data_IF_069421716846
#
_entry.id   IF_069421716846
#
_cell.length_a   1.000
_cell.length_b   1.000
_cell.length_c   1.000
_cell.angle_alpha   90.00
_cell.angle_beta   90.00
_cell.angle_gamma   90.00
#
_symmetry.space_group_name_H-M   'P 1'
#
loop_
_entity.id
_entity.type
_entity.pdbx_description
1 polymer ?
#
# COMPACT_ATOMS: atom_id res chain seq x y z
N UNK A 1 -21.46 17.84 -16.78
CA UNK A 1 -22.18 17.19 -16.21
C UNK A 1 -22.37 15.67 -16.15
N UNK A 2 -23.29 15.11 -17.78
CA UNK A 2 -23.27 13.84 -17.82
C UNK A 2 -21.83 12.97 -18.11
N UNK A 3 -20.76 14.21 -18.64
CA UNK A 3 -19.59 13.21 -18.71
C UNK A 3 -19.14 12.62 -17.12
N UNK A 4 -19.24 13.53 -16.47
CA UNK A 4 -18.86 13.30 -14.75
C UNK A 4 -19.41 12.54 -14.08
N UNK A 5 -20.88 12.02 -14.72
CA UNK A 5 -21.39 10.83 -14.16
C UNK A 5 -21.45 9.29 -14.99
N UNK A 6 -21.16 9.70 -15.62
CA UNK A 6 -20.44 8.64 -16.62
C UNK A 6 -19.00 7.75 -16.13
N UNK A 7 -18.21 8.80 -15.68
CA UNK A 7 -16.87 8.47 -15.24
C UNK A 7 -17.20 8.15 -13.41
N UNK A 8 -18.06 8.53 -12.75
CA UNK A 8 -18.25 7.93 -11.51
C UNK A 8 -19.04 6.24 -11.56
N UNK A 9 -19.75 6.23 -12.48
CA UNK A 9 -20.83 4.76 -12.82
C UNK A 9 -19.11 4.15 -13.47
N UNK A 10 -17.96 4.21 -14.22
CA UNK A 10 -16.97 3.52 -14.41
C UNK A 10 -16.05 3.33 -13.49
N UNK A 11 -15.76 4.29 -12.60
CA UNK A 11 -15.36 3.61 -11.32
C UNK A 11 -15.96 3.04 -9.77
N UNK A 12 -17.01 2.42 -10.74
CA UNK A 12 -17.32 1.13 -9.75
C UNK A 12 -16.86 0.19 -9.42
N UNK A 13 -16.91 -0.19 -8.59
CA UNK A 13 -15.62 -1.54 -8.76
C UNK A 13 -16.40 -2.47 -9.16
N UNK A 14 -17.99 -3.22 -8.89
CA UNK A 14 -18.51 -4.20 -9.70
C UNK A 14 -18.62 -4.10 -11.38
N UNK A 15 -18.59 -2.83 -11.98
CA UNK A 15 -18.45 -2.07 -13.24
C UNK A 15 -17.00 -2.25 -13.41
N UNK A 16 -16.42 -1.85 -12.99
CA UNK A 16 -15.23 -2.38 -13.43
C UNK A 16 -14.13 -4.11 -13.51
N UNK A 17 -15.30 -4.29 -12.61
CA UNK A 17 -14.93 -6.32 -12.51
C UNK A 17 -15.17 -6.72 -13.70
N UNK A 18 -16.07 -6.42 -14.13
CA UNK A 18 -17.01 -6.80 -15.27
C UNK A 18 -16.66 -6.13 -16.59
N UNK A 19 -15.72 -4.85 -16.58
CA UNK A 19 -15.26 -4.05 -18.01
C UNK A 19 -13.43 -5.24 -17.92
N UNK A 20 -13.22 -5.86 -17.11
CA UNK A 20 -11.79 -6.36 -16.60
C UNK A 20 -11.78 -7.80 -17.44
N UNK A 21 -13.62 -8.74 -17.19
CA UNK A 21 -13.99 -9.68 -17.28
C UNK A 21 -14.11 -9.87 -19.02
N UNK A 22 -14.53 -8.69 -19.71
CA UNK A 22 -15.45 -8.24 -21.07
C UNK A 22 -13.79 -8.37 -21.65
N UNK A 23 -12.96 -7.76 -20.89
CA UNK A 23 -11.38 -7.60 -21.92
C UNK A 23 -11.19 -8.56 -21.68
N UNK A 24 -10.45 -9.51 -20.47
CA UNK A 24 -10.13 -10.69 -20.36
C UNK A 24 -10.52 -11.88 -21.55
N UNK A 25 -11.84 -12.03 -21.95
CA UNK A 25 -12.84 -12.63 -22.38
C UNK A 25 -12.28 -12.29 -24.15
N UNK A 26 -11.92 -11.31 -24.59
CA UNK A 26 -11.36 -10.90 -25.79
C UNK A 26 -10.71 -10.45 -25.91
N UNK A 27 -9.23 -9.84 -25.01
CA UNK A 27 -8.33 -9.90 -25.45
C UNK A 27 -7.13 -10.50 -24.53
N UNK A 28 -7.41 -12.30 -24.12
CA UNK A 28 -6.52 -12.78 -22.77
C UNK A 28 -5.35 -12.49 -23.33
N UNK A 29 -4.45 -11.88 -21.99
CA UNK A 29 -2.89 -12.43 -21.63
C UNK A 29 -2.87 -13.97 -21.41
N UNK A 30 -1.69 -14.56 -22.03
CA UNK A 30 -1.01 -15.74 -21.83
C UNK A 30 0.12 -15.66 -20.69
N UNK A 31 0.24 -14.78 -20.10
CA UNK A 31 1.02 -14.09 -18.62
C UNK A 31 0.49 -12.66 -18.46
N UNK A 32 -0.25 -12.90 -17.60
CA UNK A 32 0.10 -11.65 -16.24
C UNK A 32 1.09 -10.79 -15.68
N UNK A 33 1.65 -9.93 -16.20
CA UNK A 33 2.70 -9.50 -15.58
C UNK A 33 2.28 -8.85 -13.66
N UNK A 34 2.83 -9.36 -13.01
CA UNK A 34 2.33 -9.52 -11.46
C UNK A 34 3.39 -8.05 -11.00
N UNK A 35 2.14 -6.99 -10.45
CA UNK A 35 2.80 -5.99 -10.06
C UNK A 35 2.02 -5.64 -8.05
N UNK A 36 3.37 -5.64 -7.08
CA UNK A 36 2.86 -5.51 -5.91
C UNK A 36 2.38 -4.15 -5.48
N UNK A 37 1.51 -4.13 -4.58
CA UNK A 37 1.69 -2.96 -3.60
C UNK A 37 1.96 -2.95 -2.70
N UNK A 38 2.98 -2.13 -2.02
CA UNK A 38 2.95 -2.05 -0.56
C UNK A 38 2.99 -1.42 0.05
N UNK A 39 2.93 -0.67 1.78
CA UNK A 39 3.22 0.07 2.13
C UNK A 39 2.50 -0.02 3.90
N UNK A 40 2.58 1.21 4.71
CA UNK A 40 1.96 1.42 5.55
C UNK A 40 0.42 1.19 5.53
N UNK A 41 -0.60 0.82 5.84
CA UNK A 41 -1.62 0.77 6.30
C UNK A 41 -2.20 2.06 6.62
N UNK A 42 -3.25 2.74 5.19
CA UNK A 42 -3.68 4.17 5.24
C UNK A 42 -2.98 4.82 4.88
N UNK A 43 -1.75 4.62 3.77
CA UNK A 43 -0.61 5.69 3.27
C UNK A 43 -1.48 5.34 1.87
N UNK A 44 -2.84 5.70 1.23
CA UNK A 44 -3.30 5.95 -0.19
C UNK A 44 -3.08 4.45 -0.77
N UNK A 45 -3.25 3.44 -0.85
CA UNK A 45 -2.87 2.36 -1.25
C UNK A 45 -4.09 1.99 -2.15
N UNK A 46 -5.25 2.30 -1.82
CA UNK A 46 -6.79 2.22 -2.76
C UNK A 46 -6.76 3.26 -3.64
N UNK A 47 -6.05 4.74 -3.10
CA UNK A 47 -5.76 5.60 -4.17
C UNK A 47 -5.02 5.22 -5.06
N UNK A 48 -3.88 4.46 -5.27
CA UNK A 48 -2.84 4.02 -5.67
C UNK A 48 -3.66 2.67 -6.99
N UNK A 49 -4.12 2.33 -6.28
CA UNK A 49 -5.01 1.21 -7.10
C UNK A 49 -5.75 1.41 -7.78
N UNK A 50 -6.44 2.78 -7.52
CA UNK A 50 -7.23 3.61 -8.42
C UNK A 50 -6.63 4.16 -10.16
N UNK A 51 -5.68 4.47 -9.92
CA UNK A 51 -4.73 5.10 -10.78
C UNK A 51 -4.94 4.03 -11.81
N UNK A 52 -4.15 2.62 -11.52
CA UNK A 52 -3.72 1.27 -12.44
C UNK A 52 -4.75 0.02 -12.63
N UNK A 53 -5.46 0.02 -11.26
CA UNK A 53 -6.70 -1.17 -11.14
C UNK A 53 -7.96 -1.18 -11.90
N UNK A 54 -8.36 0.60 -12.38
CA UNK A 54 -9.64 0.52 -13.08
C UNK A 54 -9.56 0.57 -14.83
N UNK A 55 -7.98 0.14 -14.90
CA UNK A 55 -8.00 -0.20 -16.60
C UNK A 55 -8.22 -1.72 -16.51
N UNK A 56 -9.03 -1.94 -17.55
CA UNK A 56 -9.55 -3.17 -18.05
C UNK A 56 -8.60 -4.15 -18.20
N UNK A 57 -7.64 -3.94 -18.47
CA UNK A 57 -6.28 -4.80 -18.52
C UNK A 57 -5.25 -5.23 -17.39
N UNK A 58 -5.83 -4.46 -16.16
CA UNK A 58 -5.83 -5.18 -14.65
C UNK A 58 -6.45 -5.64 -14.17
N UNK A 59 -6.38 -6.87 -13.59
CA UNK A 59 -6.58 -7.30 -12.88
C UNK A 59 -6.57 -7.41 -10.68
N UNK A 60 -7.37 -5.94 -10.52
CA UNK A 60 -6.57 -5.91 -9.62
C UNK A 60 -7.35 -6.18 -8.07
N UNK A 61 -6.40 -6.90 -7.24
CA UNK A 61 -6.72 -7.71 -6.06
C UNK A 61 -6.00 -7.25 -4.68
N UNK A 62 -7.33 -7.17 -3.87
CA UNK A 62 -6.38 -6.35 -2.50
C UNK A 62 -6.68 -7.27 -1.36
N UNK A 63 -6.57 -7.43 -0.19
CA UNK A 63 -6.27 -8.50 1.07
C UNK A 63 -7.79 -8.97 1.39
N UNK A 64 -9.15 -8.33 0.93
CA UNK A 64 -10.07 -8.53 1.04
C UNK A 64 -10.94 -9.45 -0.47
N UNK A 65 -10.42 -9.29 -1.15
CA UNK A 65 -10.53 -10.12 -2.30
C UNK A 65 -10.32 -11.41 -2.25
N UNK A 66 -11.26 -11.88 -3.18
CA UNK A 66 -10.70 -13.69 -3.50
C UNK A 66 -10.17 -14.11 -4.82
N UNK A 67 -9.08 -14.82 -5.07
CA UNK A 67 -8.84 -15.96 -4.60
C UNK A 67 -7.36 -15.90 -3.80
N UNK A 68 -6.68 -14.43 -3.83
CA UNK A 68 -5.03 -14.52 -3.55
C UNK A 68 -4.91 -14.51 -1.80
N UNK A 69 -6.20 -14.33 -0.98
CA UNK A 69 -5.70 -14.02 -0.21
C UNK A 69 -6.80 -14.65 1.01
N UNK A 70 -6.23 -15.37 2.77
CA UNK A 70 -7.40 -15.90 3.30
C UNK A 70 -8.65 -15.20 3.66
N UNK A 71 -9.51 -15.77 3.59
CA UNK A 71 -10.96 -15.14 3.74
C UNK A 71 -11.32 -15.67 4.87
N UNK A 72 -10.58 -15.93 5.88
CA UNK A 72 -11.26 -16.58 7.20
C UNK A 72 -12.25 -15.21 8.15
N UNK A 73 -12.07 -15.63 9.59
CA UNK A 73 -12.93 -14.44 10.60
C UNK A 73 -11.70 -14.08 11.12
N UNK A 74 -11.74 -12.31 11.59
CA UNK A 74 -11.13 -12.03 11.85
C UNK A 74 -10.08 -12.28 13.07
N UNK A 75 -10.40 -13.37 13.78
CA UNK A 75 -9.73 -14.26 14.73
C UNK A 75 -8.46 -14.61 14.28
N UNK A 76 -8.67 -15.64 12.95
CA UNK A 76 -7.49 -16.01 12.54
C UNK A 76 -6.43 -15.42 12.55
N UNK A 77 -5.06 -15.34 12.73
CA UNK A 77 -3.84 -14.78 12.47
C UNK A 77 -3.87 -14.89 11.03
N UNK A 78 -4.13 -15.62 9.88
CA UNK A 78 -4.30 -15.22 8.73
C UNK A 78 -4.77 -14.74 8.02
N UNK A 79 -5.88 -13.83 8.43
CA UNK A 79 -7.07 -12.93 8.17
C UNK A 79 -6.00 -12.10 6.52
N UNK A 80 -6.63 -11.89 5.81
CA UNK A 80 -5.84 -10.62 5.21
C UNK A 80 -4.35 -10.95 4.40
N UNK A 81 -3.97 -12.31 5.19
CA UNK A 81 -2.80 -12.75 4.79
C UNK A 81 -2.81 -13.59 3.45
N UNK A 82 -1.73 -13.02 2.31
CA UNK A 82 -1.30 -13.66 1.16
C UNK A 82 -1.03 -15.46 1.40
N UNK A 83 -2.09 -15.80 0.37
CA UNK A 83 -2.30 -17.28 0.15
C UNK A 83 -0.40 -17.60 0.31
N UNK A 84 -0.33 -18.91 0.61
CA UNK A 84 0.96 -19.44 0.19
C UNK A 84 1.37 -19.56 -1.05
N UNK A 85 3.05 -19.24 -1.69
CA UNK A 85 3.37 -18.68 -3.16
C UNK A 85 3.01 -19.64 -4.07
N UNK A 86 2.95 -20.72 -3.88
CA UNK A 86 2.48 -21.90 -4.89
C UNK A 86 1.10 -21.74 -5.24
N UNK A 87 0.14 -21.42 -4.23
CA UNK A 87 -1.08 -21.29 -4.51
C UNK A 87 -1.44 -20.14 -4.98
N UNK A 88 -1.04 -19.06 -4.62
CA UNK A 88 -1.16 -17.55 -5.73
C UNK A 88 -0.20 -17.95 -6.82
N UNK A 89 0.95 -18.98 -7.12
CA UNK A 89 1.69 -19.03 -8.59
C UNK A 89 0.44 -19.87 -9.75
N UNK A 90 -0.16 -21.13 -8.32
CA UNK A 90 -0.91 -21.40 -9.41
C UNK A 90 -2.26 -20.63 -9.76
N UNK A 91 -2.51 -19.56 -9.09
CA UNK A 91 -4.01 -19.02 -9.42
C UNK A 91 -3.47 -17.94 -10.46
N UNK A 92 -2.62 -17.38 -9.89
CA UNK A 92 -1.56 -16.24 -11.12
C UNK A 92 -1.89 -16.82 -12.62
N UNK A 93 -0.93 -18.03 -12.45
CA UNK A 93 -0.91 -18.93 -13.86
C UNK A 93 -2.11 -18.71 -14.75
N UNK A 94 -3.34 -18.51 -14.40
CA UNK A 94 -4.50 -18.47 -14.46
C UNK A 94 -5.00 -17.10 -15.31
N UNK A 95 -4.69 -16.08 -14.84
CA UNK A 95 -4.86 -14.48 -14.86
C UNK A 95 -4.75 -14.35 -16.33
N UNK A 96 -5.69 -13.99 -17.08
CA UNK A 96 -5.53 -13.52 -18.24
C UNK A 96 -5.88 -11.96 -18.88
N UNK A 97 -5.36 -11.08 -17.44
CA UNK A 97 -5.18 -10.16 -17.69
C UNK A 97 -3.72 -9.74 -18.08
N UNK A 98 -3.41 -8.47 -18.64
CA UNK A 98 -1.77 -8.05 -18.79
C UNK A 98 -1.24 -7.61 -17.71
N UNK A 99 -2.08 -7.38 -16.62
CA UNK A 99 -1.26 -7.20 -15.24
C UNK A 99 -2.25 -7.94 -14.56
N UNK A 100 -1.60 -8.04 -13.16
CA UNK A 100 -1.99 -8.45 -11.70
C UNK A 100 -1.50 -7.93 -10.70
N UNK A 101 -2.25 -7.35 -10.40
CA UNK A 101 -1.87 -5.73 -9.09
C UNK A 101 -2.25 -6.50 -8.30
N UNK A 102 -1.58 -6.60 -7.29
CA UNK A 102 -2.16 -7.63 -5.56
C UNK A 102 -1.29 -6.65 -4.65
N UNK A 103 -1.90 -5.96 -3.44
CA UNK A 103 -2.04 -5.73 -2.60
C UNK A 103 -1.98 -6.26 -1.36
N UNK A 104 -0.49 -6.46 -0.89
CA UNK A 104 -0.62 -7.35 0.42
C UNK A 104 -0.05 -6.93 1.47
N UNK A 105 -0.99 -6.22 2.08
CA UNK A 105 0.19 -4.89 2.96
C UNK A 105 0.74 -5.45 4.72
N UNK A 106 -0.70 -6.69 4.93
CA UNK A 106 -0.18 -7.70 6.04
C UNK A 106 1.12 -8.23 5.48
N UNK A 107 1.90 -8.67 4.67
CA UNK A 107 2.77 -8.99 4.08
C UNK A 107 3.84 -8.26 3.31
N UNK A 108 4.06 -6.93 3.51
CA UNK A 108 4.61 -5.94 3.53
C UNK A 108 6.11 -6.28 3.78
N UNK A 109 6.22 -6.97 5.01
CA UNK A 109 7.77 -7.50 5.16
C UNK A 109 8.52 -8.33 4.42
N UNK A 110 7.66 -9.13 3.75
CA UNK A 110 7.78 -10.15 2.46
C UNK A 110 8.29 -9.60 1.25
N UNK A 111 7.74 -8.46 1.13
CA UNK A 111 8.32 -7.43 -0.01
C UNK A 111 9.26 -7.98 -1.29
N UNK A 112 10.47 -8.00 -0.53
CA UNK A 112 12.17 -9.09 -1.45
C UNK A 112 11.82 -10.59 -1.98
N UNK A 113 11.56 -11.27 -0.93
CA UNK A 113 10.95 -12.64 -0.96
C UNK A 113 10.08 -12.59 -1.85
N UNK A 114 9.00 -11.89 -2.41
CA UNK A 114 7.79 -11.73 -3.56
C UNK A 114 8.65 -11.45 -4.73
N UNK A 115 9.12 -10.12 -4.66
CA UNK A 115 9.60 -9.92 -5.88
C UNK A 115 10.34 -11.26 -6.36
N UNK A 116 11.82 -11.41 -5.73
CA UNK A 116 12.53 -12.78 -6.26
C UNK A 116 11.72 -14.21 -6.59
N UNK A 117 10.38 -14.25 -5.30
CA UNK A 117 9.27 -15.72 -5.75
C UNK A 117 9.14 -15.60 -7.01
N UNK A 118 8.18 -14.49 -7.77
CA UNK A 118 7.76 -13.96 -9.21
C UNK A 118 8.19 -13.22 -9.76
N UNK A 119 9.48 -13.94 -10.81
CA UNK A 119 10.38 -13.37 -11.81
C UNK A 119 9.94 -12.30 -12.78
N UNK A 120 10.14 -11.09 -12.39
CA UNK A 120 9.56 -10.01 -13.67
C UNK A 120 8.25 -9.52 -12.84
N UNK A 121 8.79 -9.63 -11.42
CA UNK A 121 7.13 -8.79 -10.72
C UNK A 121 8.02 -7.63 -10.47
N UNK A 122 6.98 -6.41 -10.18
CA UNK A 122 7.61 -5.03 -9.64
C UNK A 122 6.33 -5.10 -8.09
N UNK A 123 7.67 -3.45 -7.79
CA UNK A 123 6.56 -3.20 -6.16
C UNK A 123 6.67 -2.23 -6.55
N UNK A 124 5.58 -1.44 -5.82
CA UNK A 124 5.13 0.17 -5.67
C UNK A 124 5.18 -0.07 -4.17
N UNK A 125 6.05 0.82 -3.41
CA UNK A 125 5.57 1.23 -2.06
C UNK A 125 4.74 2.78 -1.85
N UNK A 126 3.82 2.74 -1.16
CA UNK A 126 3.32 3.71 -1.12
C UNK A 126 3.16 4.43 0.21
N UNK A 127 4.11 5.63 0.19
CA UNK A 127 3.75 5.99 1.95
C UNK A 127 3.39 7.53 2.03
N UNK A 128 2.60 7.94 3.15
CA UNK A 128 1.98 9.17 3.43
C UNK A 128 2.08 9.46 4.69
N UNK A 129 2.71 10.91 4.61
CA UNK A 129 3.06 11.70 5.70
C UNK A 129 2.46 11.49 7.22
N UNK A 130 2.79 10.76 7.78
CA UNK A 130 2.86 10.46 9.63
C UNK A 130 1.23 10.69 10.09
N UNK A 131 1.22 12.02 10.38
CA UNK A 131 -0.25 12.82 10.77
C UNK A 131 -1.02 12.21 10.02
N UNK A 132 -1.03 11.99 8.69
CA UNK A 132 -2.68 11.83 8.02
C UNK A 132 -2.69 10.27 8.12
N UNK A 133 -2.02 9.74 8.18
CA UNK A 133 -1.63 7.80 8.36
C UNK A 133 -2.94 7.90 9.82
N UNK A 134 -2.16 8.43 10.70
CA UNK A 134 -2.64 8.59 12.29
C UNK A 134 -3.95 9.22 12.35
N UNK A 135 -4.29 10.28 11.95
CA UNK A 135 -6.24 10.23 11.44
C UNK A 135 -7.03 9.67 10.98
N UNK A 136 -6.38 8.75 9.87
CA UNK A 136 -6.83 8.35 8.88
C UNK A 136 -7.31 6.94 9.58
N UNK A 137 -6.49 6.17 10.87
CA UNK A 137 -6.42 5.41 11.37
C UNK A 137 -7.61 5.46 12.69
N UNK A 138 -7.43 6.30 13.52
CA UNK A 138 -8.24 6.93 14.22
C UNK A 138 -9.65 7.24 13.68
N UNK A 139 -9.82 7.58 12.39
CA UNK A 139 -11.44 7.62 11.87
C UNK A 139 -11.86 6.51 11.51
N UNK A 140 -11.48 5.65 10.80
CA UNK A 140 -11.28 4.66 10.27
C UNK A 140 -11.97 3.30 11.39
N UNK A 141 -10.97 3.32 12.37
CA UNK A 141 -11.82 2.18 13.24
C UNK A 141 -11.89 2.84 14.31
N UNK A 142 -12.89 3.59 14.25
CA UNK A 142 -13.67 4.60 15.55
C UNK A 142 -14.94 3.56 15.31
N UNK A 143 -14.86 3.02 17.03
CA UNK A 143 -16.33 1.88 16.61
C UNK A 143 -16.12 0.55 16.41
N UNK A 144 -15.55 0.88 15.79
CA UNK A 144 -14.93 -1.13 15.01
C UNK A 144 -14.01 -1.47 16.21
N UNK A 145 -12.99 -1.49 16.28
CA UNK A 145 -12.33 -1.66 17.48
C UNK A 145 -11.42 -0.96 18.33
N UNK A 146 -10.85 -1.00 19.42
CA UNK A 146 -10.00 -0.51 20.57
C UNK A 146 -8.37 0.35 19.96
N UNK A 147 -7.92 1.01 20.04
CA UNK A 147 -6.28 1.19 19.03
C UNK A 147 -5.40 0.53 19.70
N UNK A 148 -5.36 0.24 21.20
CA UNK A 148 -4.39 -0.22 22.11
C UNK A 148 -4.34 -1.59 21.73
N UNK A 149 -5.02 -2.18 21.74
CA UNK A 149 -5.42 -4.00 21.45
C UNK A 149 -4.88 -4.17 19.44
N UNK A 150 -5.52 -3.01 18.73
CA UNK A 150 -4.28 -3.79 18.00
C UNK A 150 -3.36 -3.21 17.22
N UNK A 151 -2.63 -2.48 17.84
CA UNK A 151 -1.09 -2.16 18.02
C UNK A 151 -0.45 -3.10 18.97
N UNK A 152 -0.99 -3.76 19.94
CA UNK A 152 -0.26 -4.59 21.47
C UNK A 152 0.53 -5.50 20.57
N UNK A 153 0.19 -5.77 19.55
CA UNK A 153 0.93 -7.50 18.62
C UNK A 153 2.30 -7.02 18.62
N UNK A 154 2.30 -5.44 17.80
CA UNK A 154 3.37 -5.27 17.29
C UNK A 154 4.64 -4.16 18.84
N UNK A 155 3.85 -3.83 19.91
CA UNK A 155 4.60 -2.95 20.97
C UNK A 155 5.48 -4.32 21.75
N UNK A 156 4.59 -5.57 21.81
CA UNK A 156 5.09 -6.59 22.79
C UNK A 156 6.02 -7.58 21.91
N UNK A 157 6.44 -7.02 20.41
CA UNK A 157 6.91 -8.00 19.62
C UNK A 157 6.59 -9.33 19.12
N UNK A 158 5.34 -9.85 18.98
CA UNK A 158 4.70 -11.00 18.80
C UNK A 158 4.66 -11.53 17.80
N UNK A 159 5.94 -12.29 17.23
CA UNK A 159 5.96 -12.85 16.45
C UNK A 159 4.95 -13.30 15.06
N UNK A 160 4.26 -14.15 15.99
CA UNK A 160 3.20 -14.51 15.41
C UNK A 160 1.74 -13.48 14.57
N UNK A 161 1.79 -12.58 14.97
CA UNK A 161 1.50 -10.93 14.20
C UNK A 161 2.23 -10.78 13.27
N UNK A 162 1.78 -10.74 12.05
CA UNK A 162 2.05 -9.62 10.73
C UNK A 162 2.49 -8.75 11.23
N UNK A 163 2.08 -7.61 12.01
CA UNK A 163 2.96 -6.37 12.92
C UNK A 163 4.09 -6.91 13.50
N UNK A 164 4.88 -7.51 13.95
CA UNK A 164 5.87 -8.04 14.30
C UNK A 164 6.80 -9.52 13.65
N UNK A 165 6.14 -9.97 12.98
CA UNK A 165 6.63 -10.68 11.65
C UNK A 165 7.63 -9.93 11.01
N UNK A 166 9.13 -10.66 11.10
CA UNK A 166 9.94 -10.33 10.18
C UNK A 166 10.27 -8.89 9.89
N UNK A 167 10.50 -7.94 11.20
CA UNK A 167 10.11 -6.77 11.31
C UNK A 167 12.11 -6.23 11.11
N UNK A 168 13.23 -6.72 10.57
CA UNK A 168 14.81 -6.92 10.67
C UNK A 168 14.83 -6.31 11.79
N UNK A 169 16.24 -5.72 12.35
CA UNK A 169 16.80 -5.22 13.54
C UNK A 169 16.36 -3.69 13.73
N UNK A 170 16.53 -2.71 12.74
CA UNK A 170 16.29 -1.59 12.79
C UNK A 170 14.66 -1.35 13.08
N UNK A 171 14.15 -2.05 13.05
CA UNK A 171 12.58 -1.88 12.72
C UNK A 171 12.40 -2.69 14.55
N UNK A 172 12.70 -3.32 15.21
CA UNK A 172 12.71 -3.51 16.60
C UNK A 172 13.68 -2.42 17.44
N UNK A 173 14.72 -1.94 17.00
CA UNK A 173 15.15 -0.94 17.91
C UNK A 173 14.02 0.07 18.03
N UNK A 174 13.95 0.28 16.73
CA UNK A 174 12.55 1.67 17.34
C UNK A 174 11.17 1.57 17.83
N UNK A 175 10.92 0.24 18.24
CA UNK A 175 9.86 -0.11 19.16
C UNK A 175 10.32 -0.03 20.34
N UNK A 176 11.51 -0.95 21.02
CA UNK A 176 11.98 -0.82 21.77
C UNK A 176 12.67 0.31 22.59
N UNK A 177 13.04 1.05 21.56
CA UNK A 177 13.40 2.98 22.20
C UNK A 177 12.24 3.62 21.95
N UNK A 178 11.19 3.52 21.29
CA UNK A 178 10.09 4.63 21.49
C UNK A 178 8.85 3.51 22.44
N UNK A 179 8.43 2.20 22.42
CA UNK A 179 7.37 1.78 23.00
C UNK A 179 6.63 2.69 24.36
N UNK A 180 7.75 3.11 25.40
CA UNK A 180 7.06 3.36 26.76
C UNK A 180 7.01 5.42 26.61
N UNK A 181 6.79 5.16 25.18
CA UNK A 181 6.47 7.04 24.66
C UNK A 181 4.81 6.67 24.19
N UNK A 182 4.23 5.13 24.31
CA UNK A 182 2.91 4.73 23.67
C UNK A 182 1.83 4.81 24.49
N UNK A 183 1.54 6.34 25.51
CA UNK A 183 0.75 6.32 26.32
C UNK A 183 -0.29 6.70 25.64
N UNK A 184 -1.18 7.55 24.57
CA UNK A 184 -2.03 7.41 23.24
C UNK A 184 -2.04 6.54 22.36
N UNK A 185 -3.11 6.31 21.60
CA UNK A 185 -3.37 5.92 20.57
C UNK A 185 -2.99 7.03 19.41
N UNK A 186 -2.85 7.97 19.47
CA UNK A 186 -1.81 8.60 18.28
C UNK A 186 -0.55 8.74 18.36
N UNK A 187 0.12 8.40 20.01
CA UNK A 187 1.80 7.80 20.20
C UNK A 187 1.61 6.51 19.31
N UNK A 188 1.31 5.71 19.32
CA UNK A 188 0.98 4.60 19.23
C UNK A 188 0.95 4.15 17.78
N UNK A 189 0.11 5.12 17.11
CA UNK A 189 -0.14 5.08 15.78
C UNK A 189 1.66 5.50 14.70
N UNK A 190 1.69 6.84 15.64
CA UNK A 190 2.97 7.52 15.06
C UNK A 190 4.42 6.17 14.97
N UNK A 191 4.12 5.61 15.76
CA UNK A 191 5.39 4.44 16.10
C UNK A 191 4.99 3.12 15.06
N UNK A 192 3.46 3.17 14.81
CA UNK A 192 3.43 2.25 14.08
C UNK A 192 4.20 2.39 12.61
N UNK A 193 2.90 3.73 12.32
CA UNK A 193 3.70 4.32 10.71
C UNK A 193 5.29 4.02 10.58
N UNK A 194 5.90 4.47 11.54
CA UNK A 194 7.66 4.74 11.90
C UNK A 194 8.42 2.70 11.57
N UNK A 195 7.97 2.07 11.97
CA UNK A 195 8.09 0.90 12.25
C UNK A 195 7.58 -0.11 10.46
N UNK A 196 6.46 0.50 10.49
CA UNK A 196 5.65 -0.43 8.98
C UNK A 196 6.72 0.62 7.67
N UNK A 197 7.41 1.74 7.75
CA UNK A 197 8.04 2.16 6.85
C UNK A 197 9.77 1.80 6.58
N UNK A 198 10.06 1.26 7.89
CA UNK A 198 11.53 1.08 7.88
C UNK A 198 11.66 -0.21 7.11
N UNK A 199 10.15 -0.76 6.74
CA UNK A 199 10.78 -2.32 6.17
C UNK A 199 10.81 -1.63 5.27
N UNK A 200 10.61 -0.62 4.41
CA UNK A 200 11.11 -0.46 2.69
C UNK A 200 12.79 -0.37 2.66
N UNK A 201 13.52 0.15 4.05
CA UNK A 201 14.75 0.43 3.92
C UNK A 201 15.31 -1.10 4.42
N UNK A 202 14.88 -1.83 5.19
CA UNK A 202 15.08 -3.22 5.38
C UNK A 202 15.50 -4.51 4.31
N UNK A 203 14.60 -3.85 3.42
CA UNK A 203 14.61 -4.34 2.09
C UNK A 203 15.35 -4.65 0.84
N UNK A 204 15.25 -2.71 0.78
CA UNK A 204 16.60 -2.17 -0.01
C UNK A 204 17.71 -2.47 0.34
N UNK A 205 18.15 -2.49 2.02
CA UNK A 205 19.63 -2.50 2.02
C UNK A 205 20.10 -3.77 1.58
N UNK A 206 19.52 -4.77 2.19
CA UNK A 206 19.45 -6.61 1.50
C UNK A 206 19.58 -6.76 -0.04
N UNK A 207 18.69 -5.57 -0.77
CA UNK A 207 18.88 -6.32 -1.92
C UNK A 207 18.17 -4.99 -2.89
N UNK A 208 19.45 -3.87 -2.82
CA UNK A 208 19.42 -2.47 -3.91
C UNK A 208 19.20 -2.39 -4.98
N UNK A 209 19.03 -3.82 -5.86
CA UNK A 209 18.54 -4.08 -6.90
C UNK A 209 17.18 -4.78 -7.07
N UNK A 210 16.30 -4.31 -5.86
CA UNK A 210 14.99 -5.71 -6.06
C UNK A 210 14.16 -4.00 -6.64
N UNK A 211 12.96 -4.32 -7.52
CA UNK A 211 12.43 -3.81 -8.60
C UNK A 211 11.34 -3.48 -7.78
N UNK A 212 11.77 -2.44 -6.79
CA UNK A 212 10.74 -1.76 -6.02
C UNK A 212 11.01 0.02 -5.60
N UNK A 213 9.82 0.72 -6.07
CA UNK A 213 10.26 1.91 -6.64
C UNK A 213 9.18 2.42 -5.06
N UNK A 214 9.50 3.52 -4.74
CA UNK A 214 8.82 4.14 -3.36
C UNK A 214 7.87 5.45 -4.10
N UNK A 215 6.16 5.79 -4.17
CA UNK A 215 5.76 6.96 -4.29
C UNK A 215 5.30 7.54 -2.70
N UNK A 216 5.04 8.76 -2.95
CA UNK A 216 5.01 10.11 -1.58
C UNK A 216 3.10 9.87 -2.49
N UNK A 217 2.31 9.68 -1.58
CA UNK A 217 0.81 9.72 -1.30
C UNK A 217 0.55 11.43 -2.06
N UNK A 218 1.57 12.44 -1.76
CA UNK A 218 0.97 13.81 -1.91
C UNK A 218 1.28 13.94 -3.24
N UNK A 219 2.37 13.70 -3.87
CA UNK A 219 2.59 14.02 -5.34
C UNK A 219 2.27 12.76 -6.23
N UNK A 220 1.11 11.80 -5.75
CA UNK A 220 0.25 11.18 -6.35
C UNK A 220 -0.81 11.60 -6.54
N UNK A 221 -1.46 12.53 -5.47
CA UNK A 221 -2.79 13.74 -5.56
C UNK A 221 -2.35 14.46 -6.05
N UNK A 222 -1.32 15.64 -6.11
CA UNK A 222 -1.10 16.66 -6.69
C UNK A 222 -0.43 16.84 -8.00
N UNK A 223 0.31 15.68 -8.36
CA UNK A 223 1.15 15.50 -9.74
C UNK A 223 0.18 14.05 -10.32
N UNK A 224 -0.97 14.09 -10.42
CA UNK A 224 -1.93 13.16 -10.98
C UNK A 224 -1.64 12.50 -12.29
N UNK A 225 -0.91 13.48 -13.28
CA UNK A 225 -1.03 13.47 -14.50
C UNK A 225 0.39 12.65 -14.93
N UNK A 226 1.32 12.99 -13.94
CA UNK A 226 3.33 12.39 -13.81
C UNK A 226 2.55 11.38 -13.43
N UNK A 227 1.74 11.25 -11.91
CA UNK A 227 1.86 9.92 -11.34
C UNK A 227 1.39 9.11 -12.33
N UNK A 228 0.67 9.41 -13.13
CA UNK A 228 -0.15 8.29 -14.02
C UNK A 228 0.54 7.71 -14.95
N UNK A 229 1.46 8.56 -15.73
CA UNK A 229 2.53 8.46 -16.80
C UNK A 229 3.58 7.43 -16.55
N UNK A 230 4.18 7.54 -15.13
CA UNK A 230 5.43 7.15 -14.55
C UNK A 230 4.71 5.68 -14.11
N UNK A 231 3.81 5.78 -13.35
CA UNK A 231 3.13 4.07 -12.95
C UNK A 231 2.41 3.24 -14.35
N UNK A 232 2.08 4.38 -15.27
CA UNK A 232 2.20 3.48 -16.39
C UNK A 232 3.17 2.52 -16.77
N UNK A 233 3.76 3.88 -17.42
CA UNK A 233 5.16 2.67 -17.70
C UNK A 233 6.20 2.19 -17.11
N UNK A 234 5.96 2.44 -15.60
CA UNK A 234 6.26 1.20 -14.54
C UNK A 234 5.81 0.12 -14.86
N UNK A 235 4.54 -0.13 -15.05
CA UNK A 235 3.85 -1.43 -14.64
C UNK A 235 3.61 -1.93 -16.23
N UNK A 236 4.15 -1.00 -17.22
CA UNK A 236 4.01 -1.59 -18.80
C UNK A 236 2.54 -1.63 -19.70
N UNK A 237 1.92 -0.60 -18.88
CA UNK A 237 0.70 -0.29 -19.41
C UNK A 237 0.22 1.76 -19.79
N UNK A 238 -0.09 1.68 -21.21
CA UNK A 238 -0.46 2.92 -21.38
C UNK A 238 -1.87 3.38 -21.51
N UNK A 239 -1.36 4.19 -19.58
CA UNK A 239 -2.92 4.07 -19.09
C UNK A 239 -3.62 5.21 -19.46
N UNK A 240 -5.40 5.16 -19.43
CA UNK A 240 -6.33 5.81 -19.53
C UNK A 240 -5.62 7.59 -19.39
N UNK A 241 -5.50 8.88 -19.84
CA UNK A 241 -4.95 9.99 -19.19
C UNK A 241 -6.37 10.59 -18.25
N UNK A 242 -7.72 10.05 -18.56
CA UNK A 242 -8.77 10.32 -17.49
C UNK A 242 -8.73 9.79 -16.28
N UNK A 243 -7.81 8.53 -16.31
CA UNK A 243 -7.54 8.40 -14.83
C UNK A 243 -6.78 9.15 -13.71
N UNK A 244 -6.11 10.10 -14.24
CA UNK A 244 -5.20 11.27 -13.20
C UNK A 244 -6.57 11.81 -12.93
N UNK A 245 -7.82 12.21 -13.11
CA UNK A 245 -9.18 12.66 -12.09
C UNK A 245 -9.48 11.77 -11.19
N UNK A 246 -9.39 10.94 -10.51
CA UNK A 246 -9.70 9.99 -9.99
C UNK A 246 -9.02 10.96 -7.83
N UNK A 247 -8.45 11.13 -7.77
CA UNK A 247 -7.71 11.95 -6.83
C UNK A 247 -8.66 13.26 -6.66
N UNK A 248 -9.45 12.91 -5.39
CA UNK A 248 -10.10 13.84 -4.84
C UNK A 248 -9.43 14.55 -3.97
N UNK A 249 -8.72 16.02 -4.03
CA UNK A 249 -8.05 16.63 -3.88
C UNK A 249 -9.15 17.19 -2.18
N UNK A 250 -8.65 16.63 -1.29
CA UNK A 250 -9.44 16.63 0.58
C UNK A 250 -8.31 17.35 1.42
N UNK A 251 -8.95 19.28 1.14
CA UNK A 251 -8.23 19.55 1.48
C UNK A 251 -8.32 20.44 2.69
N UNK A 252 -8.77 19.32 4.00
CA UNK A 252 -8.32 19.47 5.32
C UNK A 252 -7.62 19.13 6.36
N UNK A 253 -6.21 19.40 6.69
CA UNK A 253 -5.40 18.97 7.53
C UNK A 253 -6.45 19.21 8.83
N UNK A 254 -7.00 17.88 9.23
CA UNK A 254 -7.76 17.84 11.05
C UNK A 254 -6.48 18.43 11.84
N UNK A 255 -6.92 18.61 13.22
CA UNK A 255 -5.88 18.35 14.20
C UNK A 255 -6.05 17.28 14.83
N UNK A 256 -4.92 16.37 15.04
CA UNK A 256 -4.63 15.52 15.92
C UNK A 256 -5.81 15.86 17.29
N UNK A 257 -5.87 14.23 18.22
CA UNK A 257 -6.67 14.49 19.15
C UNK A 257 -5.75 14.53 20.35
N UNK A 258 -4.28 13.94 19.93
CA UNK A 258 -2.73 14.40 21.19
C UNK A 258 -1.92 14.81 20.78
N UNK A 259 -1.07 15.36 21.21
CA UNK A 259 0.36 15.71 21.02
C UNK A 259 0.95 14.07 20.52
N UNK A 260 2.25 14.24 19.54
CA UNK A 260 2.97 13.01 19.87
C UNK A 260 3.93 13.99 20.30
N UNK A 261 4.75 12.44 21.16
CA UNK A 261 5.60 12.58 21.88
C UNK A 261 6.75 13.56 21.05
N UNK A 262 7.64 14.73 21.62
CA UNK A 262 8.74 14.97 20.46
C UNK A 262 9.61 14.01 20.09
N UNK A 263 10.02 13.61 20.56
CA UNK A 263 11.37 12.57 20.49
C UNK A 263 11.06 11.52 19.30
N UNK A 264 9.07 11.22 19.24
CA UNK A 264 8.71 10.22 18.39
C UNK A 264 8.42 11.49 17.22
N UNK A 265 8.15 12.61 17.46
CA UNK A 265 7.92 13.32 16.22
C UNK A 265 8.75 13.50 15.56
N UNK A 266 10.16 13.52 16.52
CA UNK A 266 11.15 13.50 15.53
C UNK A 266 11.87 12.47 14.79
N UNK A 267 11.31 11.48 15.43
CA UNK A 267 12.10 9.93 14.30
C UNK A 267 10.99 10.02 13.03
N UNK A 268 9.67 10.18 13.26
CA UNK A 268 8.73 10.27 12.29
C UNK A 268 9.49 11.64 11.05
N UNK A 269 9.65 12.58 11.52
CA UNK A 269 10.24 13.67 10.65
C UNK A 269 11.21 13.38 9.74
N UNK A 270 12.21 12.42 10.80
CA UNK A 270 13.48 11.56 10.23
C UNK A 270 13.11 10.79 9.20
N UNK A 271 12.52 10.01 9.32
CA UNK A 271 11.92 8.42 8.86
C UNK A 271 10.92 9.66 7.22
N UNK A 272 10.50 10.61 7.67
CA UNK A 272 9.59 10.96 6.54
C UNK A 272 10.71 11.85 5.71
N UNK A 273 11.63 12.47 5.79
CA UNK A 273 12.37 13.24 5.06
C UNK A 273 13.37 11.98 4.00
N UNK A 274 13.87 10.43 5.40
CA UNK A 274 14.22 9.54 4.42
C UNK A 274 13.37 9.12 3.36
N UNK A 275 11.92 8.93 3.87
CA UNK A 275 11.50 8.27 2.38
C UNK A 275 10.88 9.38 1.04
N UNK A 276 11.14 10.43 1.44
CA UNK A 276 11.01 11.88 0.57
C UNK A 276 12.13 11.94 -0.48
N UNK A 277 13.07 11.48 0.18
CA UNK A 277 14.88 11.05 -0.43
C UNK A 277 15.01 9.58 -1.57
N UNK A 278 14.23 8.97 -0.80
CA UNK A 278 14.57 7.57 -1.62
C UNK A 278 12.82 7.53 -3.08
N UNK A 279 12.13 8.65 -2.66
CA UNK A 279 10.58 8.35 -3.64
C UNK A 279 10.92 9.06 -5.14
N UNK A 280 10.56 8.24 -5.97
CA UNK A 280 10.39 8.64 -7.29
C UNK A 280 9.68 10.18 -7.42
N UNK A 281 10.95 11.11 -7.75
CA UNK A 281 10.28 12.38 -8.21
C UNK A 281 9.35 12.66 -9.31
N UNK A 282 8.33 13.31 -8.96
CA UNK A 282 7.25 13.45 -10.20
C UNK A 282 6.46 14.90 -10.44
N UNK A 283 7.78 15.91 -9.90
CA UNK A 283 7.61 17.09 -10.05
C UNK A 283 7.99 17.40 -11.59
N UNK A 284 7.93 17.86 -12.45
CA UNK A 284 8.27 18.36 -13.60
C UNK A 284 9.73 19.22 -13.43
N UNK A 285 9.63 20.21 -12.38
CA UNK A 285 10.37 21.41 -12.44
C UNK A 285 11.47 20.83 -11.24
N UNK A 286 11.57 19.57 -10.46
CA UNK A 286 12.32 19.29 -9.93
C UNK A 286 13.57 18.39 -10.66
N UNK A 287 13.88 18.57 -12.10
CA UNK A 287 14.81 17.88 -12.97
C UNK A 287 15.42 18.88 -13.46
#
# INVERSE_FOLDING_TARGET
MLAALRWRILSSYKVNKLRTWIHQALNPSDRARIVFVFGCQRSGTTMLRSFIGFDPRVDDQGEGDPPYFWQGSEADPRYLRLLPDDEVERIASRCRSEVLLIKPLHDSQRAAELLQRFPGSKGVWIFRHYHEVILSHLTYYRGRYEPMPYLKDMLELNERSWKAEDLGEEARELILRHRHLVTTPTAGFALFWLVRNQLLFNQLAQNPELPLVSIHYADLVSHSREALRFLGGYVGLDLDPRYAQFPERRERRKELPDAIPVELLAACDQMLSRLKESAVRLDPEAA
#
